data_IF_922206184688
#
_entry.id   IF_922206184688
#
_cell.length_a   1.000
_cell.length_b   1.000
_cell.length_c   1.000
_cell.angle_alpha   90.00
_cell.angle_beta   90.00
_cell.angle_gamma   90.00
#
_symmetry.space_group_name_H-M   'P 1'
#
loop_
_entity.id
_entity.type
_entity.pdbx_description
1 polymer ?
#
# COMPACT_ATOMS: atom_id res chain seq x y z
N UNK A 1 -2.28 -23.59 -13.09
CA UNK A 1 -1.92 -24.89 -14.25
C UNK A 1 -0.64 -25.48 -14.62
N UNK A 2 -0.66 -26.18 -15.07
CA UNK A 2 0.93 -26.62 -15.89
C UNK A 2 1.87 -25.29 -16.28
N UNK A 3 1.50 -24.63 -16.77
CA UNK A 3 2.18 -23.30 -17.19
C UNK A 3 2.34 -22.07 -16.76
N UNK A 4 2.30 -21.88 -15.04
CA UNK A 4 2.67 -21.56 -14.11
C UNK A 4 4.00 -21.46 -14.15
N UNK A 5 4.74 -20.73 -13.95
CA UNK A 5 5.89 -20.35 -12.92
C UNK A 5 6.21 -19.96 -11.56
N UNK A 6 7.68 -19.85 -11.53
CA UNK A 6 7.93 -19.20 -10.40
C UNK A 6 7.30 -17.76 -10.23
N UNK A 7 7.70 -17.05 -11.16
CA UNK A 7 7.43 -15.83 -11.34
C UNK A 7 5.58 -14.76 -11.53
N UNK A 8 5.17 -16.29 -11.98
CA UNK A 8 3.67 -16.18 -11.45
C UNK A 8 2.90 -16.62 -10.19
N UNK A 9 3.75 -17.04 -9.29
CA UNK A 9 3.30 -17.41 -7.93
C UNK A 9 4.04 -16.57 -7.05
N UNK A 10 5.30 -15.91 -7.16
CA UNK A 10 5.15 -14.37 -6.78
C UNK A 10 4.74 -13.08 -7.26
N UNK A 11 3.73 -12.79 -8.66
CA UNK A 11 3.27 -11.99 -9.01
C UNK A 11 2.07 -12.06 -7.87
N UNK A 12 1.62 -13.11 -8.30
CA UNK A 12 0.20 -13.50 -6.81
C UNK A 12 0.59 -13.55 -5.82
N UNK A 13 1.19 -13.54 -5.21
CA UNK A 13 1.53 -13.00 -3.66
C UNK A 13 1.67 -11.44 -3.51
N UNK A 14 2.14 -10.70 -4.38
CA UNK A 14 2.18 -9.24 -4.31
C UNK A 14 0.72 -8.89 -4.84
N UNK A 15 0.01 -9.37 -5.77
CA UNK A 15 -1.25 -8.86 -6.06
C UNK A 15 -2.46 -9.10 -4.37
N UNK A 16 -2.27 -10.60 -3.99
CA UNK A 16 -3.20 -11.06 -3.09
C UNK A 16 -2.87 -10.09 -1.78
N UNK A 17 -1.56 -9.66 -1.49
CA UNK A 17 -1.40 -8.49 -0.65
C UNK A 17 -1.92 -7.01 -0.72
N UNK A 18 -1.84 -6.83 -2.08
CA UNK A 18 -2.06 -5.90 -2.81
C UNK A 18 -3.70 -5.49 -2.67
N UNK A 19 -4.58 -6.56 -2.79
CA UNK A 19 -5.89 -6.39 -2.68
C UNK A 19 -6.73 -6.80 -1.18
N UNK A 20 -5.73 -6.86 -0.51
CA UNK A 20 -5.89 -7.17 0.65
C UNK A 20 -5.90 -5.40 1.61
N UNK A 21 -4.61 -4.42 1.18
CA UNK A 21 -4.59 -3.50 1.37
C UNK A 21 -5.49 -2.39 0.54
N UNK A 22 -5.81 -2.91 -0.39
CA UNK A 22 -7.16 -2.11 -0.84
C UNK A 22 -8.54 -2.57 -0.30
N UNK A 23 -8.35 -3.78 0.39
CA UNK A 23 -9.90 -3.65 0.93
C UNK A 23 -9.75 -2.30 2.34
N UNK A 24 -8.85 -2.77 2.95
CA UNK A 24 -8.51 -1.72 4.14
C UNK A 24 -9.23 -0.59 3.67
N UNK A 25 -8.36 0.05 2.28
CA UNK A 25 -8.49 1.09 2.17
C UNK A 25 -9.65 1.83 1.48
N UNK A 26 -10.91 0.84 1.24
CA UNK A 26 -12.08 1.01 1.06
C UNK A 26 -12.58 0.91 2.11
N UNK A 27 -12.89 0.61 3.50
CA UNK A 27 -13.20 0.33 4.66
C UNK A 27 -12.97 1.81 5.18
N UNK A 28 -11.66 2.82 5.13
CA UNK A 28 -10.97 4.08 5.46
C UNK A 28 -12.25 4.94 4.57
N UNK A 29 -12.34 4.83 3.47
CA UNK A 29 -13.19 5.92 2.57
C UNK A 29 -14.65 5.25 2.83
N UNK A 30 -15.36 4.45 3.32
CA UNK A 30 -16.32 4.16 3.64
C UNK A 30 -16.59 5.14 4.94
N UNK A 31 -15.50 5.28 5.68
CA UNK A 31 -15.65 6.04 6.62
C UNK A 31 -15.45 7.88 6.63
N UNK A 32 -15.61 8.12 5.26
CA UNK A 32 -15.37 9.40 4.81
C UNK A 32 -14.21 9.91 4.91
N UNK A 33 -12.94 9.56 5.39
CA UNK A 33 -12.07 10.18 5.83
C UNK A 33 -11.45 10.51 4.49
N UNK A 34 -11.06 12.00 4.29
CA UNK A 34 -10.57 12.68 3.09
C UNK A 34 -9.26 12.48 3.36
N UNK A 35 -8.74 11.41 2.45
CA UNK A 35 -6.91 11.19 2.32
C UNK A 35 -6.29 11.98 1.07
N UNK A 36 -5.56 12.68 1.39
CA UNK A 36 -4.89 13.58 0.41
C UNK A 36 -3.97 12.64 -0.77
N UNK A 37 -3.24 11.77 0.02
CA UNK A 37 -1.88 11.31 -0.98
C UNK A 37 -1.54 9.90 0.25
N UNK A 38 -1.23 9.06 -0.68
CA UNK A 38 -0.86 7.59 -0.53
C UNK A 38 0.67 7.89 -0.75
N UNK A 39 1.29 7.30 1.04
CA UNK A 39 2.81 6.72 0.77
C UNK A 39 3.14 5.75 1.20
N UNK A 40 4.30 5.22 0.11
CA UNK A 40 4.59 3.69 0.01
C UNK A 40 5.51 3.65 0.94
N UNK A 41 5.76 3.05 2.27
CA UNK A 41 7.31 3.12 2.87
C UNK A 41 7.82 1.59 3.25
N UNK A 42 8.90 1.00 4.00
CA UNK A 42 9.57 0.32 3.86
C UNK A 42 10.06 -0.73 3.06
N UNK A 43 10.59 -1.87 2.99
CA UNK A 43 10.77 -3.28 2.30
C UNK A 43 10.79 -2.85 0.47
N UNK A 44 8.79 -2.59 0.64
CA UNK A 44 8.39 -3.24 -0.58
C UNK A 44 8.37 -1.65 -1.38
N UNK A 45 8.41 -0.71 -0.96
CA UNK A 45 8.74 0.57 -1.64
C UNK A 45 10.17 0.32 -2.27
N UNK A 46 10.50 -0.40 -2.27
CA UNK A 46 12.20 -0.54 -3.09
C UNK A 46 12.21 -0.79 -4.64
N UNK A 47 10.45 -1.96 -4.17
CA UNK A 47 10.67 -2.47 -5.72
C UNK A 47 9.83 -2.05 -6.58
N UNK A 48 10.24 -1.54 -7.81
CA UNK A 48 9.49 -0.77 -8.66
C UNK A 48 8.36 -1.89 -9.12
N UNK A 49 8.29 -3.15 -9.31
CA UNK A 49 7.25 -3.62 -10.18
C UNK A 49 6.06 -3.72 -8.95
N UNK A 50 6.55 -3.97 -7.29
CA UNK A 50 5.36 -3.67 -6.53
C UNK A 50 4.68 -2.56 -6.22
N UNK A 51 5.76 -1.59 -6.31
CA UNK A 51 5.09 0.23 -6.28
C UNK A 51 4.14 0.43 -7.32
N UNK A 52 4.17 -0.70 -8.83
CA UNK A 52 2.91 -0.34 -9.78
C UNK A 52 2.31 -1.56 -9.86
N UNK A 53 2.03 -2.49 -9.32
CA UNK A 53 0.72 -3.32 -9.01
C UNK A 53 0.00 -2.75 -7.56
N UNK A 54 0.85 -2.06 -6.84
CA UNK A 54 0.12 -1.57 -5.76
C UNK A 54 -0.55 -0.07 -5.99
N UNK A 55 -0.16 0.67 -6.57
CA UNK A 55 -0.35 1.76 -7.86
C UNK A 55 -1.96 1.47 -8.51
N UNK A 56 -1.78 0.43 -9.47
CA UNK A 56 -2.61 -0.20 -10.33
C UNK A 56 -4.23 -0.96 -9.39
N UNK A 57 -3.75 -1.70 -8.39
CA UNK A 57 -4.76 -2.39 -7.56
C UNK A 57 -5.47 -1.20 -6.72
N UNK A 58 -4.87 -0.29 -6.19
CA UNK A 58 -5.34 0.86 -5.27
C UNK A 58 -6.01 1.89 -6.41
N UNK A 59 -6.13 1.79 -7.90
CA UNK A 59 -6.31 2.86 -8.69
C UNK A 59 -6.10 4.38 -8.00
N UNK A 60 -4.66 4.41 -8.04
CA UNK A 60 -3.96 5.79 -7.08
C UNK A 60 -2.90 6.13 -7.20
N UNK A 61 -2.07 7.07 -7.33
CA UNK A 61 -1.18 7.51 -7.37
C UNK A 61 -0.48 6.94 -6.27
N UNK A 62 0.89 6.71 -6.12
CA UNK A 62 2.01 6.37 -5.00
C UNK A 62 3.38 6.90 -4.73
N UNK A 63 3.05 7.89 -3.52
CA UNK A 63 4.57 8.51 -3.34
C UNK A 63 5.74 7.79 -2.56
N UNK A 64 6.79 7.62 -3.21
CA UNK A 64 7.26 7.02 -2.12
C UNK A 64 8.65 8.05 -1.87
N UNK A 65 9.44 8.08 -1.01
CA UNK A 65 9.97 8.42 -0.13
C UNK A 65 11.50 8.40 -0.04
N UNK A 66 12.65 9.07 -0.07
CA UNK A 66 14.13 8.53 -0.18
C UNK A 66 14.17 8.15 1.36
N UNK A 67 13.90 8.25 2.31
CA UNK A 67 14.21 7.76 3.23
C UNK A 67 12.56 6.66 3.95
N UNK A 68 12.92 5.49 3.10
CA UNK A 68 11.95 4.16 3.29
C UNK A 68 11.63 3.87 4.72
N UNK A 69 12.61 4.22 5.79
CA UNK A 69 12.83 3.08 7.20
C UNK A 69 11.42 4.11 7.99
N UNK A 70 11.12 3.34 8.66
CA UNK A 70 9.74 3.47 9.76
C UNK A 70 10.52 4.02 11.11
N UNK A 71 11.82 3.43 10.91
CA UNK A 71 12.53 4.73 12.01
C UNK A 71 12.89 6.13 12.10
N UNK A 72 12.74 6.53 11.14
CA UNK A 72 12.33 8.12 10.63
C UNK A 72 11.34 8.51 11.57
N UNK A 73 10.24 7.82 11.38
CA UNK A 73 9.07 8.31 11.99
C UNK A 73 9.22 8.57 13.60
N UNK A 74 9.75 7.61 13.98
CA UNK A 74 10.02 7.24 15.59
C UNK A 74 11.34 8.43 15.55
N UNK A 75 12.13 8.75 14.89
CA UNK A 75 13.20 10.02 15.31
C UNK A 75 12.40 11.21 14.84
N UNK A 76 11.82 11.41 14.60
CA UNK A 76 10.51 12.84 14.33
C UNK A 76 9.94 13.21 15.17
N UNK A 77 9.39 12.26 15.76
CA UNK A 77 8.45 11.89 17.11
C UNK A 77 9.33 12.24 18.18
N UNK A 78 10.33 11.88 18.08
CA UNK A 78 11.72 12.23 19.48
C UNK A 78 12.15 13.51 19.52
N UNK A 79 12.63 13.89 18.12
CA UNK A 79 12.71 15.54 17.70
C UNK A 79 11.61 16.71 18.24
N UNK A 80 10.65 16.03 18.00
CA UNK A 80 9.30 17.36 18.59
C UNK A 80 9.28 17.36 19.75
N UNK A 81 9.46 16.09 20.46
CA UNK A 81 9.38 15.59 22.01
C UNK A 81 10.31 16.48 22.76
N UNK A 82 11.25 16.66 22.09
CA UNK A 82 12.71 17.15 22.46
C UNK A 82 12.64 18.31 22.06
N UNK A 83 11.86 18.97 21.50
CA UNK A 83 12.41 21.25 21.12
C UNK A 83 12.77 20.78 19.75
N UNK A 84 13.86 20.00 19.20
CA UNK A 84 14.52 19.83 17.78
C UNK A 84 13.38 20.47 16.96
N UNK A 85 12.32 20.08 16.65
CA UNK A 85 11.32 20.86 15.57
C UNK A 85 10.18 21.10 16.26
N UNK A 86 9.71 21.80 15.52
CA UNK A 86 8.69 23.31 16.49
C UNK A 86 7.53 22.25 16.84
N UNK A 87 6.82 21.52 15.47
CA UNK A 87 5.64 20.52 15.66
C UNK A 87 6.13 19.50 14.68
N UNK A 88 4.90 18.54 14.56
CA UNK A 88 4.89 17.67 13.77
C UNK A 88 5.05 17.89 12.20
N UNK A 89 4.77 19.26 11.54
CA UNK A 89 4.62 19.91 10.07
C UNK A 89 5.94 20.21 9.38
N UNK A 90 6.69 21.15 10.35
CA UNK A 90 8.12 21.24 10.54
C UNK A 90 8.86 20.04 10.49
N UNK A 91 8.99 18.87 11.29
CA UNK A 91 9.49 17.35 11.07
C UNK A 91 9.30 17.15 9.98
N UNK A 92 8.06 16.71 9.14
CA UNK A 92 7.56 16.46 7.76
C UNK A 92 8.67 17.57 7.12
N UNK A 93 8.69 18.64 6.85
CA UNK A 93 9.27 19.63 5.56
C UNK A 93 10.24 19.56 5.60
N UNK A 94 11.02 19.12 7.10
CA UNK A 94 12.75 18.95 7.26
C UNK A 94 13.06 18.06 6.81
N UNK A 95 12.23 16.54 7.16
CA UNK A 95 13.22 15.01 7.03
C UNK A 95 12.46 14.06 5.83
N UNK A 96 11.26 14.66 5.48
CA UNK A 96 10.70 13.86 4.50
C UNK A 96 11.17 14.21 2.82
N UNK A 97 11.94 13.47 2.44
CA UNK A 97 12.13 14.32 1.06
C UNK A 97 11.01 12.97 0.23
N UNK A 98 10.46 13.51 -0.56
CA UNK A 98 9.84 12.79 -2.07
C UNK A 98 10.68 12.58 -3.10
N UNK A 99 11.14 10.87 -3.84
CA UNK A 99 11.68 10.37 -4.09
C UNK A 99 11.30 10.00 -5.78
N UNK A 100 10.31 9.26 -5.78
CA UNK A 100 9.55 9.24 -6.61
C UNK A 100 8.06 9.02 -6.87
N UNK A 101 7.02 9.28 -7.83
CA UNK A 101 5.20 9.13 -7.89
C UNK A 101 5.05 8.30 -8.84
N UNK A 102 4.54 6.92 -8.34
CA UNK A 102 4.36 5.93 -9.42
C UNK A 102 2.52 6.46 -9.65
N UNK A 103 2.04 6.43 -10.50
CA UNK A 103 1.09 6.64 -11.31
C UNK A 103 0.19 5.26 -11.74
N UNK A 104 -0.82 4.85 -11.75
CA UNK A 104 -1.56 4.09 -11.91
C UNK A 104 -1.89 3.82 -13.51
N UNK A 105 -1.59 2.36 -14.47
CA UNK A 105 -1.98 2.53 -15.56
C UNK A 105 -3.25 1.62 -15.55
N UNK A 106 -3.93 2.72 -16.86
CA UNK A 106 -5.77 2.59 -16.60
C UNK A 106 -5.85 1.19 -17.10
N UNK A 107 -4.70 0.59 -18.24
CA UNK A 107 -5.24 -0.86 -18.56
C UNK A 107 -5.15 -1.67 -17.41
N UNK A 108 -4.32 -1.73 -16.50
CA UNK A 108 -4.12 -2.39 -15.27
C UNK A 108 -4.77 -2.21 -14.89
N UNK A 109 -5.40 -1.26 -14.49
CA UNK A 109 -6.37 -0.98 -13.05
C UNK A 109 -7.78 -1.65 -13.29
N UNK A 110 -8.40 -1.99 -15.17
CA UNK A 110 -9.59 -2.51 -15.58
C UNK A 110 -9.23 -3.70 -14.95
N UNK A 111 -8.12 -4.40 -15.17
CA UNK A 111 -7.80 -6.03 -14.78
C UNK A 111 -7.89 -6.09 -13.12
N UNK A 112 -7.17 -5.33 -12.54
CA UNK A 112 -7.28 -5.90 -11.27
C UNK A 112 -8.63 -4.94 -10.11
N UNK A 113 -9.81 -4.45 -10.98
CA UNK A 113 -10.81 -4.24 -10.63
C UNK A 113 -11.39 -5.42 -11.05
N UNK A 114 -11.73 -6.47 -11.72
CA UNK A 114 -11.84 -7.33 -12.09
C UNK A 114 -11.52 -8.12 -10.70
N UNK A 115 -10.10 -8.40 -10.64
CA UNK A 115 -9.47 -9.36 -9.94
C UNK A 115 -9.80 -9.13 -8.57
N UNK A 116 -10.14 -7.80 -7.82
CA UNK A 116 -10.55 -7.16 -6.61
C UNK A 116 -12.03 -7.64 -6.01
N UNK A 117 -13.27 -7.88 -7.02
CA UNK A 117 -14.53 -8.09 -6.60
C UNK A 117 -14.41 -9.63 -6.62
N UNK A 118 -13.41 -10.43 -7.74
CA UNK A 118 -13.26 -11.77 -7.41
C UNK A 118 -12.90 -12.40 -6.15
N UNK A 119 -11.87 -11.26 -5.25
CA UNK A 119 -11.10 -11.66 -4.09
C UNK A 119 -12.21 -11.27 -2.84
N UNK A 120 -12.41 -10.03 -3.17
CA UNK A 120 -13.95 -9.73 -2.28
C UNK A 120 -14.84 -11.46 -2.17
N UNK A 121 -15.35 -11.62 -2.92
CA UNK A 121 -16.17 -13.05 -3.51
C UNK A 121 -15.39 -13.76 -2.58
N UNK A 122 -14.08 -14.62 -2.93
CA UNK A 122 -13.42 -16.05 -2.40
C UNK A 122 -13.81 -15.16 -0.53
N UNK A 123 -12.59 -13.97 -0.49
CA UNK A 123 -12.83 -13.90 1.02
C UNK A 123 -14.07 -13.69 1.50
N UNK A 124 -15.20 -13.30 0.90
CA UNK A 124 -16.44 -13.79 2.10
C UNK A 124 -17.38 -14.95 1.97
N UNK A 125 -16.92 -16.13 0.88
CA UNK A 125 -17.17 -17.76 1.02
C UNK A 125 -16.25 -18.36 1.75
N UNK A 126 -14.83 -17.74 2.24
CA UNK A 126 -14.19 -18.23 3.05
C UNK A 126 -14.16 -18.09 4.81
N UNK A 127 -14.46 -16.56 5.14
CA UNK A 127 -15.07 -16.04 6.32
C UNK A 127 -15.56 -17.21 7.43
N UNK A 128 -16.21 -17.86 7.27
CA UNK A 128 -16.96 -18.92 8.25
C UNK A 128 -16.04 -19.99 8.45
N UNK A 129 -15.06 -20.33 7.72
CA UNK A 129 -14.11 -21.69 7.49
C UNK A 129 -12.60 -20.60 8.21
N UNK A 130 -12.64 -19.86 8.49
CA UNK A 130 -11.39 -19.03 8.70
C UNK A 130 -11.58 -19.11 10.52
N UNK A 131 -13.02 -18.70 10.51
CA UNK A 131 -13.20 -18.64 11.95
C UNK A 131 -13.67 -20.24 12.70
N UNK A 132 -13.81 -21.09 11.34
CA UNK A 132 -13.76 -22.43 12.65
C UNK A 132 -12.65 -23.29 12.77
N UNK A 133 -11.21 -22.65 11.96
CA UNK A 133 -9.46 -23.06 12.11
C UNK A 133 -9.21 -22.45 13.09
N UNK A 134 -9.16 -21.05 13.66
CA UNK A 134 -8.68 -20.26 14.48
C UNK A 134 -9.58 -20.64 15.97
#
# INVERSE_FOLDING_TARGET
GMHHTKGHFTRAVMEGISYSMRDCLEEIKAQKIAVSEYRIIGGGAKGKLWRQILADVLATPLTSTVDNDSSLGSAMLAGVATGVFADFDDSVKKCVTVADVVTPIPENVEIYEKGFRDYRTIQKALAEVYHDII
#
